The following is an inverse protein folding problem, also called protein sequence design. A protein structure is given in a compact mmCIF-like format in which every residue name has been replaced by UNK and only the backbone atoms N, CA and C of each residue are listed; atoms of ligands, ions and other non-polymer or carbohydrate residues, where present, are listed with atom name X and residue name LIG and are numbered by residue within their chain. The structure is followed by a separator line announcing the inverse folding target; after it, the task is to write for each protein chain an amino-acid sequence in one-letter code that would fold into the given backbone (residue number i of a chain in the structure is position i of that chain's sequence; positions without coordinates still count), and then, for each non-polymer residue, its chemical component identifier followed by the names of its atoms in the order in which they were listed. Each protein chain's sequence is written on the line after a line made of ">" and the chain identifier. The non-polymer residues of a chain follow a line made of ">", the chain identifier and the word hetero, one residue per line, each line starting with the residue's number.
data_IF_791602269773
#
_entry.id   IF_791602269773
#
_cell.length_a   1.000
_cell.length_b   1.000
_cell.length_c   1.000
_cell.angle_alpha   90.00
_cell.angle_beta   90.00
_cell.angle_gamma   90.00
#
_symmetry.space_group_name_H-M   'P 1'
#
loop_
_entity.id
_entity.type
_entity.pdbx_description
1 polymer ?
#
# COMPACT_ATOMS: atom_id res chain seq x y z
N UNK A 1 -0.71 -12.73 -7.82
CA UNK A 1 -1.41 -11.85 -7.40
C UNK A 1 -2.66 -11.41 -8.67
N UNK A 2 -4.52 -11.24 -8.71
CA UNK A 2 -4.61 -10.63 -9.81
C UNK A 2 -5.45 -9.63 -9.15
N UNK A 3 -4.82 -8.27 -9.86
CA UNK A 3 -5.33 -6.97 -10.35
C UNK A 3 -6.69 -7.04 -10.42
N UNK A 4 -7.22 -6.73 -10.03
CA UNK A 4 -9.07 -6.04 -10.41
C UNK A 4 -9.72 -4.35 -9.90
N UNK A 5 -10.30 -4.20 -10.63
CA UNK A 5 -10.94 -2.88 -10.19
C UNK A 5 -12.25 -3.00 -9.86
N UNK A 6 -12.95 -2.37 -8.97
CA UNK A 6 -14.39 -2.63 -8.51
C UNK A 6 -14.57 -1.34 -8.50
N UNK A 7 -15.63 -1.06 -8.61
CA UNK A 7 -16.41 0.61 -8.92
C UNK A 7 -18.04 0.29 -8.03
N UNK A 8 -18.64 0.86 -7.22
CA UNK A 8 -19.68 1.02 -7.18
C UNK A 8 -20.61 2.24 -7.75
N UNK A 9 -19.62 3.21 -8.63
CA UNK A 9 -20.00 4.64 -9.08
C UNK A 9 -20.60 4.05 -10.45
N UNK A 10 -21.55 4.57 -10.70
CA UNK A 10 -22.50 4.26 -12.25
C UNK A 10 -21.47 5.47 -13.48
N UNK A 11 -20.31 5.85 -12.67
CA UNK A 11 -19.39 6.52 -14.01
C UNK A 11 -18.23 5.57 -13.93
N UNK A 12 -17.24 5.49 -15.38
CA UNK A 12 -16.40 4.57 -15.10
C UNK A 12 -15.28 5.62 -14.66
N UNK A 13 -14.56 4.99 -13.56
CA UNK A 13 -13.40 5.45 -13.29
C UNK A 13 -12.39 5.98 -13.96
N UNK A 14 -11.52 6.86 -14.30
CA UNK A 14 -10.64 7.77 -15.50
C UNK A 14 -9.69 6.72 -15.18
N UNK A 15 -9.18 7.07 -16.51
CA UNK A 15 -7.59 6.16 -16.78
C UNK A 15 -6.54 6.66 -15.46
N UNK A 16 -6.14 5.28 -14.87
CA UNK A 16 -4.93 5.92 -14.40
C UNK A 16 -3.37 5.51 -15.17
N UNK A 17 -2.35 6.26 -15.06
CA UNK A 17 -0.91 6.03 -15.23
C UNK A 17 -1.16 4.99 -16.14
N UNK A 18 -0.82 4.48 -17.56
CA UNK A 18 -0.14 3.21 -18.26
C UNK A 18 1.36 2.77 -16.96
N UNK A 19 1.06 1.49 -16.86
CA UNK A 19 1.93 0.66 -16.39
C UNK A 19 3.26 1.25 -17.30
N UNK A 20 4.28 1.75 -16.09
CA UNK A 20 5.55 2.41 -15.80
C UNK A 20 6.17 1.50 -15.21
N UNK A 21 7.66 1.47 -15.54
CA UNK A 21 8.65 0.57 -14.45
C UNK A 21 8.08 1.27 -13.13
N UNK A 22 7.64 0.10 -12.56
CA UNK A 22 7.60 0.51 -10.93
C UNK A 22 8.21 1.04 -10.23
N UNK A 23 9.77 1.14 -10.48
CA UNK A 23 10.37 1.63 -9.54
C UNK A 23 10.31 3.87 -9.91
N UNK A 24 10.04 3.81 -11.24
CA UNK A 24 9.88 4.91 -11.31
C UNK A 24 8.56 5.50 -11.17
N UNK A 25 7.74 4.83 -11.28
CA UNK A 25 6.69 4.98 -9.98
C UNK A 25 6.77 5.25 -9.28
N UNK A 26 7.32 4.50 -7.94
CA UNK A 26 7.82 4.88 -6.85
C UNK A 26 8.86 6.07 -6.29
N UNK A 27 9.37 5.73 -7.41
CA UNK A 27 10.03 7.24 -7.35
C UNK A 27 9.86 8.80 -7.43
N UNK A 28 8.49 8.66 -8.02
CA UNK A 28 7.66 9.44 -7.90
C UNK A 28 7.13 10.22 -6.47
N UNK A 29 7.01 9.29 -5.90
CA UNK A 29 6.33 8.87 -4.35
C UNK A 29 7.19 9.69 -3.28
N UNK A 30 8.62 9.35 -3.51
CA UNK A 30 9.26 10.07 -3.21
C UNK A 30 9.13 11.17 -1.87
N UNK A 31 9.60 10.88 -0.23
CA UNK A 31 9.61 12.19 0.36
C UNK A 31 7.84 12.81 0.29
N UNK A 32 7.19 12.05 -0.50
CA UNK A 32 5.03 12.80 0.17
C UNK A 32 5.24 12.29 1.40
N UNK A 33 3.98 13.57 2.16
CA UNK A 33 3.67 13.44 3.50
C UNK A 33 2.47 12.38 3.35
N UNK A 34 2.13 12.01 4.53
CA UNK A 34 1.23 10.73 5.07
C UNK A 34 0.58 10.78 5.77
N UNK A 35 -0.57 10.19 5.95
CA UNK A 35 -1.15 9.37 7.08
C UNK A 35 -1.34 8.41 7.26
N UNK A 36 -2.06 7.58 8.46
CA UNK A 36 -1.39 6.20 8.52
C UNK A 36 -2.87 5.89 9.23
N UNK A 37 -3.86 5.37 9.15
CA UNK A 37 -4.77 4.23 9.86
C UNK A 37 -4.74 2.91 9.74
N UNK A 38 -4.62 2.40 11.88
CA UNK A 38 -4.47 1.17 11.73
C UNK A 38 -4.84 0.26 12.39
N UNK A 39 -5.92 -0.74 11.95
CA UNK A 39 -6.73 -2.15 12.83
C UNK A 39 -5.29 -2.42 13.28
N UNK A 40 -6.23 -3.55 14.42
CA UNK A 40 -5.45 -4.62 15.03
C UNK A 40 -6.19 -5.84 14.61
N UNK A 41 -6.26 -6.91 14.86
CA UNK A 41 -6.77 -8.36 14.66
C UNK A 41 -7.03 -8.20 16.01
N UNK A 42 -8.70 -8.81 16.26
CA UNK A 42 -9.07 -8.76 17.58
C UNK A 42 -9.95 -7.83 17.95
N UNK A 43 -9.41 -6.41 18.22
CA UNK A 43 -9.71 -5.18 18.14
C UNK A 43 -10.25 -4.39 17.87
N UNK A 44 -11.75 -4.07 17.58
CA UNK A 44 -12.13 -3.51 16.50
C UNK A 44 -12.90 -2.25 17.62
N UNK A 45 -12.15 -0.89 17.37
CA UNK A 45 -13.11 -0.42 17.57
C UNK A 45 -14.43 0.35 17.32
N UNK A 46 -15.36 0.99 18.18
CA UNK A 46 -16.46 1.08 18.24
C UNK A 46 -16.55 2.83 16.74
N UNK A 47 -15.60 3.27 16.91
CA UNK A 47 -15.56 4.07 15.89
C UNK A 47 -14.44 4.09 15.12
N UNK A 48 -13.92 4.13 13.95
CA UNK A 48 -12.77 4.18 13.11
C UNK A 48 -11.68 4.93 13.09
N UNK A 49 -10.65 4.80 13.80
CA UNK A 49 -9.97 5.55 13.94
C UNK A 49 -9.21 6.70 13.24
N UNK A 50 -8.85 7.74 14.17
CA UNK A 50 -8.14 9.56 13.57
C UNK A 50 -7.20 9.08 12.66
N UNK A 51 -7.21 9.34 11.33
CA UNK A 51 -5.43 9.46 10.71
C UNK A 51 -4.55 10.06 11.54
N UNK A 52 -3.14 9.46 11.52
CA UNK A 52 -2.62 10.48 12.59
C UNK A 52 -1.26 10.27 11.52
N UNK A 53 -0.27 11.05 11.32
CA UNK A 53 0.68 11.37 10.76
C UNK A 53 1.85 10.43 10.73
N UNK A 54 2.10 10.06 9.30
CA UNK A 54 3.28 9.10 9.18
C UNK A 54 4.52 9.68 8.67
N UNK A 55 5.33 8.87 8.80
CA UNK A 55 6.96 8.71 8.01
C UNK A 55 6.07 9.35 6.52
N UNK A 56 7.23 10.15 5.84
CA UNK A 56 6.57 10.29 4.54
C UNK A 56 7.44 9.06 3.49
N UNK A 57 6.78 9.16 2.74
CA UNK A 57 6.73 7.92 1.72
C UNK A 57 8.55 7.68 1.66
N UNK A 58 9.01 6.25 1.41
CA UNK A 58 10.07 6.20 1.06
C UNK A 58 9.80 4.77 0.01
N UNK A 59 10.38 4.54 -1.27
CA UNK A 59 10.38 3.64 -2.01
C UNK A 59 11.32 2.09 -1.38
N UNK A 60 12.41 2.57 -0.51
CA UNK A 60 13.03 1.26 -0.07
C UNK A 60 12.23 0.75 0.56
N UNK A 61 11.28 1.49 1.75
CA UNK A 61 10.53 0.41 2.85
C UNK A 61 9.17 0.25 2.06
N UNK A 62 8.94 0.34 0.86
CA UNK A 62 7.91 -0.30 0.11
C UNK A 62 8.13 -1.86 -0.33
N UNK A 63 9.37 -1.38 -1.29
CA UNK A 63 10.00 -2.56 -1.65
C UNK A 63 11.04 -3.06 -0.91
N UNK A 64 10.91 -3.56 0.28
CA UNK A 64 11.61 -4.48 1.26
C UNK A 64 11.70 -5.59 1.40
N UNK A 65 10.44 -6.16 -0.10
CA UNK A 65 10.56 -7.65 -0.20
C UNK A 65 11.49 -8.35 -1.29
N UNK A 66 11.40 -9.63 -1.13
CA UNK A 66 12.13 -10.34 -2.55
C UNK A 66 11.37 -9.84 -3.85
N UNK A 67 10.29 -9.71 -3.82
CA UNK A 67 9.77 -9.38 -5.13
C UNK A 67 8.77 -8.18 -4.86
N UNK A 68 8.91 -7.27 -6.06
CA UNK A 68 8.40 -5.95 -6.17
C UNK A 68 7.83 -5.74 -7.46
N UNK A 69 6.78 -5.94 -8.16
CA UNK A 69 6.39 -5.61 -9.13
C UNK A 69 4.96 -4.64 -9.55
N UNK A 70 5.48 -3.81 -10.46
CA UNK A 70 3.87 -2.67 -11.16
C UNK A 70 2.82 -4.19 -11.95
N UNK A 71 1.98 -3.42 -11.69
CA UNK A 71 0.91 -3.96 -12.60
C UNK A 71 0.19 -2.85 -13.58
N UNK A 72 -0.48 -3.27 -14.38
CA UNK A 72 -1.72 -2.03 -14.70
C UNK A 72 -2.44 -1.15 -13.77
N UNK A 73 -3.17 -0.19 -13.98
CA UNK A 73 -3.78 1.10 -13.43
C UNK A 73 -2.99 1.70 -11.91
N UNK A 74 -1.66 1.67 -11.94
CA UNK A 74 -0.76 2.07 -10.81
C UNK A 74 -0.86 1.32 -10.08
N UNK A 75 -1.22 0.21 -9.55
CA UNK A 75 -0.71 -0.70 -8.95
C UNK A 75 0.34 -1.34 -8.69
N UNK A 76 0.84 -1.52 -7.46
CA UNK A 76 1.48 -1.93 -6.84
C UNK A 76 2.11 -3.22 -5.53
N UNK A 77 3.03 -4.52 -6.10
CA UNK A 77 2.97 -5.00 -4.62
C UNK A 77 4.40 -5.03 -4.62
N UNK A 78 4.66 -5.50 -2.97
CA UNK A 78 5.95 -6.03 -2.61
C UNK A 78 5.65 -6.97 -1.36
N UNK A 79 6.05 -8.35 -1.79
CA UNK A 79 5.91 -9.47 -1.57
C UNK A 79 6.78 -10.23 -1.33
N UNK A 80 6.97 -10.99 0.10
CA UNK A 80 7.91 -12.40 0.13
C UNK A 80 8.24 -13.09 -1.31
N UNK A 81 9.16 -13.73 -1.70
CA UNK A 81 9.25 -15.25 -2.43
C UNK A 81 8.87 -16.16 -2.28
N UNK A 82 9.16 -16.68 -0.66
CA UNK A 82 8.60 -17.84 -0.20
C UNK A 82 7.99 -16.75 1.35
N UNK A 83 7.23 -17.29 1.99
CA UNK A 83 6.74 -16.89 3.51
C UNK A 83 7.64 -16.80 4.72
N UNK A 84 8.28 -16.32 5.23
CA UNK A 84 9.38 -16.00 6.11
C UNK A 84 9.06 -16.77 7.25
N UNK A 85 10.55 -17.10 7.70
CA UNK A 85 10.29 -17.81 9.04
C UNK A 85 9.82 -17.07 10.48
N UNK A 86 10.12 -15.55 9.94
CA UNK A 86 10.23 -14.36 11.09
C UNK A 86 9.03 -13.78 10.73
N UNK A 87 8.96 -12.82 11.58
CA UNK A 87 7.88 -11.37 11.07
C UNK A 87 8.17 -11.03 9.86
N UNK A 88 7.21 -10.71 9.25
CA UNK A 88 7.09 -10.34 7.43
C UNK A 88 5.60 -9.25 7.39
N UNK A 89 5.51 -8.54 6.13
CA UNK A 89 4.66 -7.35 5.86
C UNK A 89 4.33 -7.74 4.27
N UNK A 90 3.12 -7.66 3.79
CA UNK A 90 2.76 -7.63 2.83
C UNK A 90 1.97 -6.36 2.45
N UNK A 91 2.70 -5.70 1.14
CA UNK A 91 2.60 -4.55 0.78
C UNK A 91 1.90 -4.40 -0.54
N UNK A 92 0.60 -3.53 -0.40
CA UNK A 92 0.52 -3.30 -1.69
C UNK A 92 0.62 -1.69 -1.91
N UNK A 93 0.59 -1.33 -3.33
CA UNK A 93 0.34 0.38 -3.11
C UNK A 93 -0.25 0.36 -4.45
N UNK A 94 -1.11 1.78 -5.00
CA UNK A 94 -1.73 1.97 -5.81
C UNK A 94 -1.72 3.52 -5.90
N UNK A 95 -0.72 4.36 -7.16
CA UNK A 95 -0.88 5.42 -7.75
C UNK A 95 -2.58 5.58 -8.45
N UNK A 96 -3.36 6.82 -7.62
CA UNK A 96 -4.98 6.88 -7.88
C UNK A 96 -4.85 7.85 -8.97
N UNK A 97 -3.84 9.18 -8.62
CA UNK A 97 -4.07 10.32 -9.76
C UNK A 97 -2.73 10.85 -9.49
N UNK A 98 -2.61 12.29 -10.29
CA UNK A 98 -1.26 12.78 -10.02
C UNK A 98 -0.44 13.20 -8.86
N UNK A 99 -1.81 13.37 -7.66
CA UNK A 99 -1.25 13.71 -6.76
C UNK A 99 -1.07 13.03 -5.28
N UNK A 100 -2.27 11.57 -5.52
CA UNK A 100 -2.73 10.60 -4.30
C UNK A 100 -1.90 9.30 -4.44
N UNK A 101 -1.14 8.67 -3.63
CA UNK A 101 -1.06 7.60 -3.99
C UNK A 101 -1.35 7.14 -1.88
N UNK A 102 -1.52 5.29 -2.40
CA UNK A 102 -2.06 4.79 -1.58
C UNK A 102 -1.46 3.65 -1.16
N UNK A 103 -1.18 3.18 0.06
CA UNK A 103 -0.67 1.47 0.44
C UNK A 103 -1.15 0.94 1.73
N UNK A 104 -1.45 -0.45 1.46
CA UNK A 104 -1.74 -1.03 2.03
C UNK A 104 -0.80 -2.13 2.73
N UNK A 105 -0.52 -2.15 4.42
CA UNK A 105 0.38 -2.91 4.68
C UNK A 105 -0.77 -4.03 5.50
N UNK A 106 -0.05 -5.40 5.28
CA UNK A 106 -0.65 -6.38 6.01
C UNK A 106 0.49 -6.66 6.79
N UNK A 107 0.75 -6.74 8.66
CA UNK A 107 2.23 -7.49 9.24
C UNK A 107 1.60 -8.50 10.08
N UNK A 108 2.09 -9.38 9.70
CA UNK A 108 2.54 -10.71 10.42
C UNK A 108 3.29 -10.34 11.69
N UNK A 109 3.53 -11.42 12.56
CA UNK A 109 4.47 -11.68 13.86
C UNK A 109 4.93 -13.13 13.34
N UNK A 110 5.68 -13.29 14.41
CA UNK A 110 6.99 -14.64 14.34
C UNK A 110 6.27 -15.76 14.35
N UNK A 111 4.72 -15.50 14.56
CA UNK A 111 3.98 -16.81 14.63
C UNK A 111 2.95 -16.91 13.61
N UNK A 112 3.39 -16.40 12.43
CA UNK A 112 2.75 -16.11 11.15
C UNK A 112 0.62 -15.39 11.56
N UNK A 113 0.82 -14.93 12.32
CA UNK A 113 -0.32 -14.38 12.91
C UNK A 113 -0.44 -13.12 12.35
N UNK A 114 -1.77 -12.39 11.86
CA UNK A 114 -1.95 -11.40 11.25
C UNK A 114 -2.18 -9.96 12.60
N UNK A 115 -1.08 -9.18 12.92
CA UNK A 115 -1.23 -7.94 14.09
C UNK A 115 -1.96 -7.28 13.77
N UNK A 116 -1.46 -6.26 12.24
CA UNK A 116 -2.19 -5.13 11.46
C UNK A 116 -2.62 -5.14 10.20
N UNK A 117 -3.17 -4.47 9.81
CA UNK A 117 -4.11 -3.88 8.42
C UNK A 117 -3.36 -2.44 8.64
N UNK A 118 -2.56 -1.56 7.79
CA UNK A 118 -2.06 -0.34 7.74
C UNK A 118 -2.81 0.13 6.27
N UNK A 119 -3.51 1.31 6.50
CA UNK A 119 -4.05 2.04 5.41
C UNK A 119 -3.08 3.45 5.38
N UNK A 120 -2.11 3.57 4.63
CA UNK A 120 -0.90 4.93 3.94
C UNK A 120 -2.18 5.48 3.15
N UNK A 121 -1.90 7.01 3.42
CA UNK A 121 -2.58 7.93 2.07
C UNK A 121 -1.49 8.83 2.31
N UNK A 122 -0.62 8.82 1.18
CA UNK A 122 0.38 9.91 0.71
C UNK A 122 0.18 10.83 -0.31
N UNK A 123 0.02 12.11 0.06
CA UNK A 123 -0.05 13.10 -0.90
C UNK A 123 1.14 14.10 -1.47
N UNK A 124 0.85 14.17 -2.46
CA UNK A 124 2.11 15.12 -3.05
C UNK A 124 2.23 16.77 -2.29
N UNK A 125 3.31 17.38 -1.79
CA UNK A 125 3.52 18.71 -1.36
C UNK A 125 2.94 19.65 -1.96
#
# INVERSE_FOLDING_TARGET
>A
MVPFRCGLAPEPEPPRPAASDWRALLAEQEGWPGLLERLEPQRWPAEDPEPQPCDPFCASRFSSNDLTAGFDDGLLCSLPEQLPEGAFALQVGCRLDADHFQQVSLTYDTQQQLTAWELRRFRRP
#
